data_IF_707115776316
#
_entry.id   IF_707115776316
#
_cell.length_a   1.000
_cell.length_b   1.000
_cell.length_c   1.000
_cell.angle_alpha   90.00
_cell.angle_beta   90.00
_cell.angle_gamma   90.00
#
_symmetry.space_group_name_H-M   'P 1'
#
loop_
_entity.id
_entity.type
_entity.pdbx_description
1 polymer ?
#
# COMPACT_ATOMS: atom_id res chain seq x y z
N UNK A 1 29.27 -8.78 -5.83
CA UNK A 1 29.00 -7.83 -4.63
C UNK A 1 30.35 -7.53 -4.21
N UNK A 2 30.47 -5.97 -3.75
CA UNK A 2 31.80 -5.87 -2.85
C UNK A 2 31.38 -6.26 -1.44
N UNK A 3 32.62 -7.28 -1.13
CA UNK A 3 32.73 -7.39 0.45
C UNK A 3 32.33 -6.85 1.06
N UNK A 4 32.41 -5.27 1.50
CA UNK A 4 31.62 -4.46 2.31
C UNK A 4 30.51 -4.06 2.26
N UNK A 5 30.20 -4.38 0.92
CA UNK A 5 28.60 -3.53 0.81
C UNK A 5 27.68 -4.73 1.24
N UNK A 6 27.84 -6.28 0.96
CA UNK A 6 27.47 -7.58 1.73
C UNK A 6 27.88 -7.28 3.13
N UNK A 7 28.36 -6.70 3.65
CA UNK A 7 28.39 -6.96 5.39
C UNK A 7 27.67 -5.69 5.52
N UNK A 8 27.59 -4.18 4.70
CA UNK A 8 26.61 -3.81 4.98
C UNK A 8 25.22 -3.82 4.98
N UNK A 9 24.22 -4.43 4.10
CA UNK A 9 23.67 -4.89 3.84
C UNK A 9 23.18 -6.13 5.07
N UNK A 10 23.73 -6.47 5.42
CA UNK A 10 24.13 -8.01 6.45
C UNK A 10 23.63 -7.25 7.59
N UNK A 11 24.21 -6.26 8.55
CA UNK A 11 24.48 -5.23 9.42
C UNK A 11 23.19 -4.36 9.40
N UNK A 12 22.44 -3.56 8.14
CA UNK A 12 21.29 -3.20 8.56
C UNK A 12 19.32 -4.45 8.69
N UNK A 13 19.95 -5.59 7.98
CA UNK A 13 19.26 -6.49 7.98
C UNK A 13 19.17 -7.09 9.58
N UNK A 14 20.26 -7.22 10.06
CA UNK A 14 20.44 -7.58 11.54
C UNK A 14 19.94 -6.55 12.58
N UNK A 15 20.30 -5.18 11.97
CA UNK A 15 19.37 -4.12 12.89
C UNK A 15 17.82 -4.37 12.74
N UNK A 16 17.54 -4.51 11.73
CA UNK A 16 15.91 -4.76 11.53
C UNK A 16 15.11 -5.97 12.57
N UNK A 17 16.04 -6.91 12.15
CA UNK A 17 15.52 -8.34 13.34
C UNK A 17 15.51 -8.31 14.61
N UNK A 18 16.88 -7.18 14.99
CA UNK A 18 16.92 -7.17 16.16
C UNK A 18 15.80 -5.42 17.20
N UNK A 19 15.86 -4.67 15.97
CA UNK A 19 14.63 -3.83 16.15
C UNK A 19 12.91 -4.35 16.31
N UNK A 20 12.43 -5.62 15.21
CA UNK A 20 11.89 -6.13 15.29
C UNK A 20 11.66 -7.40 16.85
N UNK A 21 12.50 -7.74 17.42
CA UNK A 21 12.54 -8.53 18.25
C UNK A 21 12.77 -7.57 20.13
N UNK A 22 12.89 -6.34 19.75
CA UNK A 22 12.42 -5.23 20.94
C UNK A 22 11.43 -4.70 20.62
N UNK A 23 10.39 -4.48 19.53
CA UNK A 23 8.75 -4.28 19.51
C UNK A 23 8.23 -5.51 20.04
N UNK A 24 8.37 -6.54 19.42
CA UNK A 24 7.57 -7.80 20.26
C UNK A 24 6.55 -7.58 21.34
N UNK A 25 8.02 -7.80 22.74
CA UNK A 25 7.66 -8.23 23.77
C UNK A 25 6.83 -6.80 24.26
N UNK A 26 6.98 -5.30 23.89
CA UNK A 26 6.86 -4.81 23.96
C UNK A 26 5.20 -3.76 23.40
N UNK A 27 4.76 -4.57 22.20
CA UNK A 27 3.94 -3.96 21.66
C UNK A 27 2.30 -3.57 22.09
N UNK A 28 2.08 -4.59 23.15
CA UNK A 28 0.92 -4.18 23.96
C UNK A 28 0.62 -3.60 25.50
N UNK A 29 2.29 -3.39 25.57
CA UNK A 29 2.65 -2.84 26.97
C UNK A 29 1.55 -1.45 26.93
N UNK A 30 1.48 -1.00 28.28
CA UNK A 30 0.65 0.35 28.11
C UNK A 30 1.13 1.25 29.28
N UNK A 31 2.35 0.72 29.80
CA UNK A 31 3.35 1.85 31.07
C UNK A 31 4.97 2.31 30.13
N UNK A 32 5.68 2.46 30.72
CA UNK A 32 6.94 3.61 30.04
C UNK A 32 7.68 2.82 29.15
N UNK A 33 7.41 1.31 29.09
CA UNK A 33 7.92 0.43 27.96
C UNK A 33 7.54 0.60 26.86
N UNK A 34 6.10 1.30 26.69
CA UNK A 34 6.25 1.61 25.09
C UNK A 34 7.23 2.60 24.58
N UNK A 35 8.31 3.34 25.33
CA UNK A 35 9.55 4.05 24.84
C UNK A 35 10.36 2.95 24.64
N UNK A 36 10.24 1.64 24.89
CA UNK A 36 11.16 0.83 24.24
C UNK A 36 10.92 0.39 22.68
N UNK A 37 9.78 0.04 22.91
CA UNK A 37 9.11 -0.79 21.62
C UNK A 37 9.03 0.54 20.38
N UNK A 38 9.13 1.95 20.95
CA UNK A 38 9.03 3.13 20.05
C UNK A 38 10.27 3.38 19.50
N UNK A 39 11.82 3.02 20.58
CA UNK A 39 12.72 2.74 19.66
C UNK A 39 13.17 1.86 19.14
N UNK A 40 12.63 0.66 19.49
CA UNK A 40 12.80 -1.01 18.73
C UNK A 40 11.84 -0.04 17.05
N UNK A 41 11.13 0.28 16.90
CA UNK A 41 10.29 0.55 15.72
C UNK A 41 11.06 2.13 14.82
N UNK A 42 11.45 2.90 15.93
CA UNK A 42 12.92 3.83 14.92
C UNK A 42 14.12 3.31 14.13
N UNK A 43 14.06 2.38 15.21
CA UNK A 43 15.42 1.44 14.72
C UNK A 43 15.17 0.98 13.04
N UNK A 44 14.13 0.26 13.58
CA UNK A 44 13.32 -0.45 12.27
C UNK A 44 13.32 0.92 10.81
N UNK A 45 12.60 1.41 11.31
CA UNK A 45 12.70 2.61 10.25
C UNK A 45 13.51 3.44 9.88
N UNK A 46 14.56 3.44 10.91
CA UNK A 46 15.53 3.76 10.10
C UNK A 46 16.54 3.22 9.32
N UNK A 47 16.65 1.77 9.08
CA UNK A 47 17.23 0.59 8.42
C UNK A 47 16.20 0.72 7.48
N UNK A 48 15.01 0.69 7.28
CA UNK A 48 14.20 0.96 5.99
C UNK A 48 14.27 1.93 4.96
N UNK A 49 14.76 3.21 5.74
CA UNK A 49 15.06 3.84 5.28
C UNK A 49 16.40 4.07 4.16
N UNK A 50 17.59 3.04 4.67
CA UNK A 50 18.39 2.94 4.39
C UNK A 50 18.59 2.16 3.42
N UNK A 51 17.86 1.28 3.60
CA UNK A 51 17.18 0.35 2.26
C UNK A 51 16.91 0.99 1.11
N UNK A 52 15.61 2.01 1.31
CA UNK A 52 14.90 2.34 0.21
C UNK A 52 16.09 3.08 -1.01
N UNK A 53 16.93 3.87 0.57
CA UNK A 53 17.66 5.32 -0.25
C UNK A 53 19.13 4.42 -1.18
N UNK A 54 19.44 3.26 -0.96
CA UNK A 54 20.10 2.35 -1.54
C UNK A 54 19.86 1.32 -2.10
N UNK A 55 18.99 1.40 -2.37
CA UNK A 55 17.89 0.36 -3.31
C UNK A 55 18.47 0.11 -4.61
N UNK A 56 18.95 1.06 -5.75
CA UNK A 56 19.67 1.25 -7.25
C UNK A 56 20.65 0.63 -6.95
N UNK A 57 21.30 0.83 -5.65
CA UNK A 57 22.59 0.35 -6.01
C UNK A 57 22.91 -1.46 -5.45
N UNK A 58 22.00 -1.37 -4.26
CA UNK A 58 21.72 -2.97 -3.93
C UNK A 58 21.00 -3.81 -5.22
N UNK A 59 20.23 -3.17 -5.82
CA UNK A 59 19.93 -3.93 -7.08
C UNK A 59 20.78 -3.83 -8.10
N UNK A 60 21.51 -3.28 -8.30
CA UNK A 60 22.59 -2.92 -9.59
C UNK A 60 23.58 -4.57 -8.90
N UNK A 61 23.60 -4.41 -7.29
CA UNK A 61 25.10 -5.64 -6.95
C UNK A 61 24.23 -6.94 -6.74
N UNK A 62 23.17 -7.43 -7.11
CA UNK A 62 22.48 -8.48 -6.84
C UNK A 62 22.02 -9.13 -8.14
N UNK A 63 21.83 -8.15 -8.96
CA UNK A 63 21.02 -8.12 -10.34
C UNK A 63 22.35 -7.20 -11.60
N UNK A 64 23.63 -7.25 -11.73
CA UNK A 64 24.24 -6.58 -12.66
C UNK A 64 24.02 -6.20 -13.92
N UNK A 65 23.76 -4.91 -13.93
CA UNK A 65 23.31 -4.36 -15.58
C UNK A 65 24.74 -3.85 -16.40
N UNK A 66 24.69 -3.77 -17.62
CA UNK A 66 25.83 -3.45 -18.04
C UNK A 66 26.27 -1.45 -17.62
N UNK A 67 25.61 -1.04 -17.45
CA UNK A 67 26.14 0.14 -16.61
C UNK A 67 25.04 0.36 -15.24
N UNK A 68 25.84 1.22 -14.49
CA UNK A 68 25.29 2.02 -13.41
C UNK A 68 24.51 3.45 -13.56
N UNK A 69 25.03 3.95 -14.20
CA UNK A 69 24.24 4.31 -14.64
C UNK A 69 25.11 5.37 -15.95
N UNK A 70 23.91 5.69 -17.31
CA UNK A 70 24.17 6.13 -18.36
C UNK A 70 24.30 7.96 -18.34
N UNK A 71 25.82 8.19 -19.21
CA UNK A 71 25.71 9.66 -18.40
C UNK A 71 25.01 10.23 -20.27
N UNK A 72 24.86 9.93 -20.80
CA UNK A 72 23.99 10.01 -21.83
C UNK A 72 22.26 9.09 -23.00
N UNK A 73 22.00 8.79 -21.73
CA UNK A 73 20.93 7.92 -22.08
C UNK A 73 19.93 8.01 -23.53
N UNK A 74 19.48 7.20 -24.66
CA UNK A 74 19.16 7.30 -26.04
C UNK A 74 17.31 8.16 -25.48
N UNK A 75 17.06 8.56 -26.23
CA UNK A 75 15.84 9.59 -26.14
C UNK A 75 14.63 8.07 -25.85
N UNK A 76 14.88 6.96 -26.76
CA UNK A 76 13.87 5.95 -26.95
C UNK A 76 13.97 4.99 -25.72
N UNK A 77 14.76 5.18 -24.51
CA UNK A 77 15.18 4.73 -23.19
C UNK A 77 14.19 5.50 -22.19
N UNK A 78 14.47 6.78 -22.47
CA UNK A 78 13.70 7.85 -21.43
C UNK A 78 12.65 7.54 -21.66
N UNK A 79 11.85 7.33 -23.39
CA UNK A 79 10.26 7.14 -23.06
C UNK A 79 9.98 6.31 -22.10
N UNK A 80 10.33 5.02 -22.05
CA UNK A 80 9.78 3.97 -20.85
C UNK A 80 9.66 4.69 -19.50
N UNK A 81 10.70 5.26 -19.04
CA UNK A 81 11.13 5.71 -17.59
C UNK A 81 10.21 6.48 -17.70
N UNK A 82 9.86 7.72 -18.43
CA UNK A 82 9.03 8.29 -18.67
C UNK A 82 7.54 7.74 -18.18
N UNK A 83 7.01 6.71 -19.33
CA UNK A 83 6.02 6.17 -19.22
C UNK A 83 5.47 5.20 -18.16
N UNK A 84 6.63 4.84 -17.35
CA UNK A 84 6.73 4.65 -15.79
C UNK A 84 6.08 5.14 -14.82
N UNK A 85 7.31 6.47 -14.79
CA UNK A 85 6.58 7.25 -14.20
C UNK A 85 5.29 7.86 -13.74
N UNK A 86 4.84 8.23 -15.30
CA UNK A 86 3.37 8.37 -15.27
C UNK A 86 2.14 7.46 -15.02
N UNK A 87 2.50 6.38 -15.35
CA UNK A 87 1.53 5.23 -14.76
C UNK A 87 2.08 5.28 -13.27
N UNK A 88 2.89 5.04 -12.88
CA UNK A 88 2.98 5.05 -11.31
C UNK A 88 2.54 6.38 -10.45
N UNK A 89 2.62 7.47 -10.98
CA UNK A 89 1.99 8.97 -10.15
C UNK A 89 0.67 8.88 -10.99
N UNK A 90 0.17 8.78 -12.07
CA UNK A 90 -1.18 8.80 -12.76
C UNK A 90 -2.21 7.76 -11.76
N UNK A 91 -1.79 6.54 -11.49
CA UNK A 91 -2.28 5.16 -10.23
C UNK A 91 -2.26 5.65 -9.37
N UNK A 92 -1.20 6.44 -8.45
CA UNK A 92 -1.21 6.71 -6.91
C UNK A 92 -2.27 7.63 -7.10
N UNK A 93 -2.82 9.05 -8.00
CA UNK A 93 -3.35 9.77 -7.96
C UNK A 93 -4.55 9.35 -7.98
N UNK A 94 -5.07 8.38 -9.08
CA UNK A 94 -6.28 7.98 -8.87
C UNK A 94 -7.00 7.24 -7.99
N UNK A 95 -5.86 6.38 -7.13
CA UNK A 95 -6.53 5.21 -6.40
C UNK A 95 -6.77 6.30 -4.67
N UNK A 96 -6.19 7.47 -4.83
CA UNK A 96 -6.24 8.59 -3.89
C UNK A 96 -7.57 9.07 -3.72
N UNK A 97 -8.21 9.13 -5.31
CA UNK A 97 -9.64 9.57 -5.37
C UNK A 97 -10.44 8.82 -5.32
N UNK A 98 -10.27 7.00 -5.08
CA UNK A 98 -11.27 5.58 -4.95
C UNK A 98 -11.08 5.34 -3.76
N UNK A 99 -10.01 6.21 -2.54
CA UNK A 99 -9.84 5.63 -1.24
C UNK A 99 -11.22 5.15 -0.71
N UNK A 100 -12.36 6.68 -0.59
CA UNK A 100 -13.31 6.14 0.19
C UNK A 100 -14.17 5.39 -0.32
N UNK A 101 -13.97 4.99 -1.62
CA UNK A 101 -14.85 4.02 -2.11
C UNK A 101 -14.71 2.58 -1.78
N UNK A 102 -13.29 2.35 -1.78
CA UNK A 102 -12.59 0.86 -1.57
C UNK A 102 -13.10 1.00 0.10
N UNK A 103 -12.75 1.53 0.81
CA UNK A 103 -12.87 1.55 2.11
C UNK A 103 -14.77 1.01 2.69
N UNK A 104 -15.37 1.99 1.37
CA UNK A 104 -16.82 1.34 1.79
C UNK A 104 -17.25 0.12 1.55
N UNK A 105 -16.10 -1.06 0.56
CA UNK A 105 -16.54 -2.12 -0.24
C UNK A 105 -16.60 -3.44 1.06
N UNK A 106 -17.88 -3.61 0.83
CA UNK A 106 -17.54 -5.31 1.63
C UNK A 106 -16.64 -6.31 1.69
N UNK A 107 -15.82 -6.78 2.97
CA UNK A 107 -14.84 -7.41 2.09
C UNK A 107 -13.18 -6.84 1.57
N UNK A 108 -13.31 -5.57 2.28
CA UNK A 108 -11.94 -4.72 1.73
C UNK A 108 -10.52 -5.32 1.21
N UNK A 109 -10.20 -5.95 2.69
CA UNK A 109 -9.17 -6.78 2.14
C UNK A 109 -9.09 -7.95 0.91
N UNK A 110 -10.04 -8.53 0.91
CA UNK A 110 -10.11 -9.45 -0.36
C UNK A 110 -10.57 -8.87 -1.42
N UNK A 111 -10.43 -7.79 -1.64
CA UNK A 111 -10.51 -6.69 -2.49
C UNK A 111 -9.27 -6.13 -3.33
N UNK A 112 -8.54 -5.65 -2.15
CA UNK A 112 -7.43 -5.29 -2.15
C UNK A 112 -6.35 -6.36 -2.70
N UNK A 113 -6.32 -7.71 -2.11
CA UNK A 113 -5.36 -8.95 -2.85
C UNK A 113 -5.71 -9.13 -4.07
N UNK A 114 -6.98 -9.18 -4.19
CA UNK A 114 -7.83 -9.61 -5.78
C UNK A 114 -6.96 -8.76 -6.89
N UNK A 115 -7.45 -7.28 -6.81
CA UNK A 115 -6.95 -6.62 -7.41
C UNK A 115 -5.59 -6.00 -7.82
N UNK A 116 -5.04 -5.99 -6.66
CA UNK A 116 -3.82 -5.48 -6.81
C UNK A 116 -3.10 -6.97 -7.22
N UNK A 117 -3.34 -8.04 -7.16
CA UNK A 117 -2.41 -8.80 -7.29
C UNK A 117 -2.85 -9.15 -9.36
N UNK A 118 -3.91 -8.76 -9.48
CA UNK A 118 -4.36 -8.59 -11.12
C UNK A 118 -3.64 -7.64 -11.83
N UNK A 119 -3.31 -6.55 -10.94
CA UNK A 119 -2.32 -5.37 -11.61
C UNK A 119 -0.67 -5.95 -11.44
N UNK A 120 -0.39 -6.28 -10.09
CA UNK A 120 0.90 -7.28 -9.98
C UNK A 120 1.67 -7.76 -10.99
N UNK A 121 0.45 -8.93 -11.76
CA UNK A 121 0.27 -9.60 -12.56
C UNK A 121 0.93 -9.23 -14.36
N UNK A 122 -0.49 -8.27 -14.01
CA UNK A 122 -0.46 -7.06 -15.84
C UNK A 122 0.64 -6.39 -15.72
N UNK A 123 1.56 -6.15 -14.27
CA UNK A 123 2.82 -5.17 -14.43
C UNK A 123 4.23 -6.05 -14.41
N UNK A 124 4.20 -7.36 -14.52
CA UNK A 124 4.81 -8.45 -14.72
C UNK A 124 4.92 -8.36 -15.96
N UNK A 125 3.54 -8.97 -16.41
CA UNK A 125 3.90 -9.52 -17.95
C UNK A 125 3.87 -7.79 -19.32
N UNK A 126 3.78 -6.56 -18.66
CA UNK A 126 4.13 -5.70 -19.22
C UNK A 126 5.55 -5.27 -19.18
N UNK A 127 6.34 -5.45 -17.93
CA UNK A 127 7.71 -5.92 -18.58
C UNK A 127 8.03 -6.72 -18.87
N UNK A 128 8.13 -8.12 -18.66
CA UNK A 128 8.57 -8.97 -19.91
C UNK A 128 8.11 -8.31 -21.41
N UNK A 129 6.92 -8.10 -21.86
CA UNK A 129 6.77 -7.59 -23.00
C UNK A 129 7.83 -6.62 -23.39
N UNK A 130 7.92 -5.77 -22.52
CA UNK A 130 8.99 -4.72 -22.61
C UNK A 130 10.62 -5.57 -23.31
N UNK A 131 10.95 -6.12 -22.15
CA UNK A 131 12.18 -6.57 -22.49
C UNK A 131 12.29 -7.72 -23.61
N UNK A 132 11.50 -8.43 -23.77
CA UNK A 132 11.57 -8.79 -25.34
C UNK A 132 11.68 -8.01 -26.65
N UNK A 133 11.03 -6.93 -26.48
CA UNK A 133 10.95 -5.86 -27.56
C UNK A 133 12.49 -5.02 -27.82
N UNK A 134 12.65 -4.47 -26.59
CA UNK A 134 13.89 -3.86 -26.51
C UNK A 134 14.39 -3.52 -24.75
N UNK A 135 15.17 -5.16 -24.87
CA UNK A 135 16.11 -5.51 -23.63
C UNK A 135 17.11 -4.49 -23.28
N UNK A 136 17.87 -3.58 -24.06
CA UNK A 136 18.47 -2.24 -24.17
C UNK A 136 17.92 -1.02 -22.81
N UNK A 137 17.02 -1.15 -22.94
CA UNK A 137 15.82 -0.04 -21.83
C UNK A 137 16.47 -0.26 -20.57
N UNK A 138 16.59 -1.93 -20.34
CA UNK A 138 16.91 -2.83 -18.42
C UNK A 138 18.46 -2.69 -18.59
N UNK A 139 19.08 -2.11 -19.63
CA UNK A 139 20.89 -2.09 -18.96
C UNK A 139 21.21 -1.21 -18.68
N UNK A 140 20.55 -0.39 -17.81
CA UNK A 140 21.15 0.74 -16.38
C UNK A 140 20.37 0.41 -15.11
N UNK A 141 21.08 0.25 -14.24
CA UNK A 141 20.30 -0.01 -12.74
C UNK A 141 18.86 1.27 -12.13
N UNK A 142 19.59 2.63 -12.34
CA UNK A 142 18.65 3.38 -11.97
C UNK A 142 17.33 3.52 -12.78
N UNK A 143 17.44 3.32 -14.34
CA UNK A 143 16.49 3.31 -15.14
C UNK A 143 15.63 1.81 -14.92
N UNK A 144 16.30 1.18 -15.13
CA UNK A 144 15.85 -0.27 -14.41
C UNK A 144 14.71 -0.32 -13.24
N UNK A 145 15.53 0.08 -12.06
CA UNK A 145 14.62 0.37 -11.04
C UNK A 145 13.55 0.87 -10.98
N UNK A 146 13.40 2.04 -11.59
CA UNK A 146 12.53 3.03 -11.96
C UNK A 146 11.14 2.18 -12.84
N UNK A 147 11.46 2.04 -13.74
CA UNK A 147 10.95 0.70 -14.86
C UNK A 147 9.93 0.13 -14.08
N UNK A 148 11.27 -1.06 -13.49
CA UNK A 148 10.02 -2.53 -13.14
C UNK A 148 9.48 -1.84 -11.77
N UNK A 149 9.40 -0.68 -10.77
CA UNK A 149 8.71 -0.48 -10.01
C UNK A 149 7.54 0.44 -10.12
N UNK A 150 7.81 1.36 -11.32
CA UNK A 150 6.72 2.13 -11.49
C UNK A 150 5.93 1.48 -12.26
N UNK A 151 6.30 0.36 -13.35
CA UNK A 151 5.56 -0.75 -14.12
C UNK A 151 3.73 -0.87 -12.63
N UNK A 152 5.18 -2.10 -12.13
CA UNK A 152 4.49 -3.02 -10.78
C UNK A 152 3.30 -2.20 -9.69
N UNK A 153 4.08 -0.75 -9.23
CA UNK A 153 3.04 -0.36 -8.09
C UNK A 153 1.90 0.75 -9.02
N UNK A 154 2.15 1.27 -10.49
CA UNK A 154 1.47 1.92 -10.94
C UNK A 154 -0.04 1.16 -11.83
N UNK A 155 0.25 -0.11 -11.99
CA UNK A 155 -0.67 -1.42 -12.44
C UNK A 155 -1.32 -1.54 -11.59
N UNK A 156 -0.75 -1.78 -10.33
CA UNK A 156 -1.26 -2.58 -8.93
C UNK A 156 -2.53 -1.28 -8.42
N UNK A 157 -2.24 0.04 -8.33
CA UNK A 157 -2.81 1.06 -8.15
C UNK A 157 -3.45 1.02 -9.03
N UNK A 158 -3.60 1.21 -10.35
CA UNK A 158 -4.69 1.39 -11.10
C UNK A 158 -5.51 0.61 -11.46
N UNK A 159 -5.25 -0.83 -11.19
CA UNK A 159 -6.30 -1.84 -11.17
C UNK A 159 -7.36 -1.94 -9.94
N UNK A 160 -6.68 -1.27 -8.65
CA UNK A 160 -7.47 -1.09 -8.01
C UNK A 160 -9.17 -0.17 -7.79
N UNK A 161 -7.69 0.91 -8.21
CA UNK A 161 -8.53 1.96 -8.33
C UNK A 161 -9.70 1.86 -9.41
N UNK A 162 -9.70 1.47 -10.59
CA UNK A 162 -10.38 1.23 -11.75
C UNK A 162 -11.76 0.23 -11.12
N UNK A 163 -11.54 -0.82 -10.73
CA UNK A 163 -11.97 -1.85 -9.60
C UNK A 163 -12.86 -1.20 -8.88
N UNK A 164 -12.77 -0.43 -8.21
CA UNK A 164 -13.72 0.90 -7.15
C UNK A 164 -14.33 1.69 -7.96
N UNK A 165 -14.00 2.03 -8.80
CA UNK A 165 -14.52 3.01 -9.88
C UNK A 165 -15.72 2.09 -10.71
N UNK A 166 -15.46 1.13 -11.37
CA UNK A 166 -16.56 0.28 -11.94
C UNK A 166 -17.85 -0.15 -10.75
N UNK A 167 -16.89 -0.36 -9.64
CA UNK A 167 -17.56 -1.33 -8.63
C UNK A 167 -18.95 -0.19 -7.74
N UNK A 168 -18.42 1.45 -7.87
CA UNK A 168 -19.30 1.70 -7.38
C UNK A 168 -20.01 2.68 -8.46
N UNK A 169 -19.45 2.99 -9.84
CA UNK A 169 -20.50 3.74 -11.00
C UNK A 169 -21.52 2.56 -11.40
N UNK A 170 -21.74 0.87 -11.08
CA UNK A 170 -22.03 0.22 -11.95
C UNK A 170 -22.94 -0.77 -10.75
N UNK A 171 -22.63 -0.89 -9.29
CA UNK A 171 -23.16 -1.12 -8.43
C UNK A 171 -24.95 -1.46 -8.59
N UNK A 172 -25.50 -2.46 -8.76
CA UNK A 172 -26.56 -2.05 -8.66
C UNK A 172 -27.51 -2.24 -7.32
N UNK A 173 -28.58 -1.34 -7.57
CA UNK A 173 -29.38 -0.76 -6.44
C UNK A 173 -30.32 -1.34 -5.33
N UNK A 174 -29.97 -3.12 -5.75
CA UNK A 174 -30.69 -4.13 -5.25
C UNK A 174 -29.96 -4.09 -3.75
N UNK A 175 -30.63 -3.82 -3.02
CA UNK A 175 -31.03 -4.04 -1.13
C UNK A 175 -30.39 -5.29 -0.84
N UNK A 176 -29.47 -5.79 -0.83
CA UNK A 176 -29.34 -6.91 -0.03
C UNK A 176 -29.38 -7.08 1.63
N UNK A 177 -29.98 -7.90 2.44
CA UNK A 177 -30.04 -8.18 3.30
C UNK A 177 -29.62 -9.22 3.88
N UNK A 178 -28.14 -8.65 5.03
CA UNK A 178 -27.32 -9.79 5.73
C UNK A 178 -27.57 -9.80 7.40
N UNK A 179 -27.73 -10.88 7.73
CA UNK A 179 -26.94 -11.02 9.19
C UNK A 179 -26.32 -10.40 9.47
N UNK A 180 -25.81 -8.96 10.40
CA UNK A 180 -24.68 -8.57 11.15
C UNK A 180 -24.55 -8.71 12.57
N UNK A 181 -23.01 -8.65 12.85
CA UNK A 181 -22.88 -8.78 14.20
C UNK A 181 -22.60 -7.05 15.09
N UNK A 182 -23.54 -6.40 15.80
CA UNK A 182 -22.94 -5.63 16.23
C UNK A 182 -21.88 -5.50 17.60
N UNK A 183 -20.05 -5.55 17.47
CA UNK A 183 -18.85 -6.00 17.59
C UNK A 183 -18.88 -5.04 19.32
N UNK A 184 -19.45 -3.19 18.71
CA UNK A 184 -18.65 -1.82 19.71
C UNK A 184 -19.26 -1.01 19.13
N UNK A 185 -19.79 0.15 20.65
CA UNK A 185 -20.24 1.16 19.70
C UNK A 185 -19.64 2.07 20.63
N UNK A 186 -19.66 3.33 19.88
CA UNK A 186 -18.21 4.33 20.16
C UNK A 186 -19.19 5.61 20.13
N UNK A 187 -18.72 6.90 20.88
CA UNK A 187 -19.32 7.97 20.69
C UNK A 187 -18.01 8.64 20.21
N UNK A 188 -18.02 9.52 19.40
CA UNK A 188 -17.09 10.55 19.02
C UNK A 188 -16.94 11.72 20.66
N UNK A 189 -15.92 11.93 20.30
CA UNK A 189 -15.55 12.42 21.56
C UNK A 189 -16.20 13.85 22.04
N UNK A 190 -16.20 14.36 23.21
CA UNK A 190 -16.69 15.80 23.70
C UNK A 190 -17.14 16.69 22.61
N UNK A 191 -16.36 16.70 21.38
CA UNK A 191 -16.24 18.15 20.33
C UNK A 191 -17.82 17.36 19.28
N UNK A 192 -17.61 16.52 19.21
CA UNK A 192 -18.18 15.61 17.87
C UNK A 192 -19.29 14.79 18.31
N UNK A 193 -20.82 15.19 17.96
CA UNK A 193 -21.97 14.71 17.86
C UNK A 193 -22.12 13.09 17.00
N UNK A 194 -20.80 12.78 16.58
CA UNK A 194 -21.22 11.74 15.49
C UNK A 194 -21.05 10.19 16.36
N UNK A 195 -22.20 9.48 16.58
CA UNK A 195 -22.41 8.18 16.31
C UNK A 195 -21.84 7.06 16.35
N UNK A 196 -20.81 6.43 16.43
CA UNK A 196 -20.36 5.33 15.18
C UNK A 196 -20.45 4.31 16.00
N UNK A 197 -21.38 3.31 15.27
CA UNK A 197 -21.42 1.56 14.94
C UNK A 197 -20.50 0.96 13.99
N UNK A 198 -19.43 0.02 14.82
CA UNK A 198 -19.27 -0.90 14.83
C UNK A 198 -20.18 -2.60 14.65
N UNK A 199 -19.83 -3.13 12.78
CA UNK A 199 -20.68 -3.72 12.55
C UNK A 199 -19.73 -5.01 11.60
N UNK A 200 -19.44 -6.24 12.21
CA UNK A 200 -19.09 -7.41 11.47
C UNK A 200 -20.24 -7.69 10.54
N UNK A 201 -19.84 -7.70 8.96
CA UNK A 201 -20.48 -8.63 8.21
C UNK A 201 -19.77 -9.21 7.31
N UNK A 202 -19.76 -10.59 7.19
CA UNK A 202 -19.30 -11.43 6.92
C UNK A 202 -17.64 -12.00 6.94
N UNK A 203 -17.47 -11.80 8.31
CA UNK A 203 -15.82 -11.46 8.68
C UNK A 203 -15.42 -9.82 8.33
N UNK A 204 -16.32 -9.23 8.08
CA UNK A 204 -15.51 -7.64 7.80
C UNK A 204 -15.91 -6.79 8.86
N UNK A 205 -15.50 -6.28 9.50
CA UNK A 205 -15.48 -4.80 10.30
C UNK A 205 -15.78 -3.74 9.62
N UNK A 206 -16.99 -3.13 9.87
CA UNK A 206 -16.99 -1.92 9.06
C UNK A 206 -17.93 -1.11 10.00
N UNK A 207 -17.32 0.70 9.50
CA UNK A 207 -17.71 1.37 10.76
C UNK A 207 -18.81 2.10 10.11
N UNK A 208 -19.95 2.79 10.45
CA UNK A 208 -21.08 2.95 10.22
C UNK A 208 -21.15 4.32 11.49
N UNK A 209 -20.92 5.66 10.45
CA UNK A 209 -21.58 6.98 11.33
C UNK A 209 -23.33 6.84 11.53
N UNK A 210 -23.41 6.93 12.81
CA UNK A 210 -25.18 7.31 13.05
C UNK A 210 -24.96 8.58 12.87
N UNK A 211 -25.71 9.23 12.13
CA UNK A 211 -26.30 10.80 12.48
C UNK A 211 -27.52 10.55 13.15
N UNK A 212 -27.37 11.55 14.29
CA UNK A 212 -28.63 11.51 15.01
C UNK A 212 -29.51 12.58 14.27
N UNK A 213 -30.74 12.09 13.44
CA UNK A 213 -31.94 12.41 12.82
C UNK A 213 -32.89 13.03 14.07
N UNK A 214 -33.22 14.01 14.50
CA UNK A 214 -34.25 14.73 15.22
C UNK A 214 -35.18 13.86 15.02
N UNK A 215 -35.76 12.98 15.76
CA UNK A 215 -37.29 12.04 15.59
C UNK A 215 -37.73 11.78 16.53
N UNK A 216 -38.69 12.21 17.18
CA UNK A 216 -40.17 11.62 17.57
C UNK A 216 -40.04 11.37 19.11
N UNK A 217 -40.41 12.13 20.18
CA UNK A 217 -40.90 11.41 21.07
C UNK A 217 -41.91 10.42 20.89
N UNK A 218 -41.69 9.47 21.39
CA UNK A 218 -42.80 8.55 21.63
C UNK A 218 -43.20 8.88 22.82
N UNK A 219 -44.71 9.89 22.94
CA UNK A 219 -45.50 9.87 24.11
C UNK A 219 -45.82 8.56 24.54
N UNK A 220 -45.65 8.10 25.63
CA UNK A 220 -46.23 6.48 26.06
C UNK A 220 -47.30 7.33 26.25
N UNK A 221 -48.36 6.83 26.08
CA UNK A 221 -50.44 6.62 26.42
C UNK A 221 -49.73 5.86 26.88
N UNK A 222 -50.08 6.42 28.43
CA UNK A 222 -50.77 5.88 29.67
C UNK A 222 -52.14 5.90 29.89
#
# INVERSE_FOLDING_TARGET
MNRQKKTEILVHCAQIVAGLLIIIPFFNATSWTRFIALAGFLLVMYNLIWFVRNSEEILYEIFPTKHKREKNPSFKHKIWQHISVVLFMGGLFFLIFQMDNIENIIEEPKFWKSFALVGFVTGILSLFLIRLIRPSVFDESGRRYAIIFGFILGFMSISAASASYFNSKYATSNIVKSEFIVERKSFGGNRTTAYWIFIDIDNSTKRFELKKTCGIRYKRET
#
